data_IF_807315673622
#
_entry.id   IF_807315673622
#
_cell.length_a   1.000
_cell.length_b   1.000
_cell.length_c   1.000
_cell.angle_alpha   90.00
_cell.angle_beta   90.00
_cell.angle_gamma   90.00
#
_symmetry.space_group_name_H-M   'P 1'
#
loop_
_entity.id
_entity.type
_entity.pdbx_description
1 polymer ?
#
# COMPACT_ATOMS: atom_id res chain seq x y z
N UNK A 1 36.19 -19.70 37.48
CA UNK A 1 35.07 -18.16 37.78
C UNK A 1 35.12 -17.49 36.68
N UNK A 2 33.70 -17.44 35.81
CA UNK A 2 32.78 -16.67 36.13
C UNK A 2 32.17 -15.14 36.50
N UNK A 3 32.40 -13.95 35.16
CA UNK A 3 32.18 -13.50 34.79
C UNK A 3 31.46 -13.24 33.39
N UNK A 4 30.25 -13.11 32.66
CA UNK A 4 30.32 -13.04 31.49
C UNK A 4 28.52 -12.32 32.64
N UNK A 5 28.82 -10.97 32.31
CA UNK A 5 27.80 -9.97 32.58
C UNK A 5 27.02 -9.75 31.11
N UNK A 6 26.39 -10.57 31.09
CA UNK A 6 25.77 -10.43 29.60
C UNK A 6 24.25 -9.32 30.31
N UNK A 7 24.44 -8.07 29.56
CA UNK A 7 23.48 -7.46 29.50
C UNK A 7 21.85 -8.01 29.24
N UNK A 8 21.32 -8.00 30.57
CA UNK A 8 19.29 -8.39 30.09
C UNK A 8 19.30 -7.04 29.84
N UNK A 9 19.17 -6.84 28.10
CA UNK A 9 18.23 -5.87 27.48
C UNK A 9 17.08 -6.73 27.99
N UNK A 10 16.16 -5.83 28.82
CA UNK A 10 15.18 -5.44 29.12
C UNK A 10 14.23 -4.66 28.14
N UNK A 11 14.12 -5.15 26.68
CA UNK A 11 12.98 -4.62 25.74
C UNK A 11 11.63 -4.81 26.49
N UNK A 12 11.25 -4.17 27.29
CA UNK A 12 9.63 -3.89 27.75
C UNK A 12 9.49 -3.41 26.48
N UNK A 13 9.43 -3.97 25.24
CA UNK A 13 8.40 -3.77 24.46
C UNK A 13 7.20 -4.35 24.42
N UNK A 14 6.35 -3.22 24.92
CA UNK A 14 4.93 -3.01 25.28
C UNK A 14 4.21 -3.98 24.43
N UNK A 15 3.73 -5.67 24.57
CA UNK A 15 2.21 -6.21 24.28
C UNK A 15 2.14 -5.85 23.05
N UNK A 16 1.71 -6.51 21.85
CA UNK A 16 0.86 -6.99 20.95
C UNK A 16 1.59 -8.30 20.34
N UNK A 17 1.13 -8.94 21.30
CA UNK A 17 0.66 -10.57 20.43
C UNK A 17 -0.39 -10.50 19.63
N UNK A 18 0.20 -10.19 18.50
CA UNK A 18 -0.60 -10.94 17.55
C UNK A 18 0.48 -11.45 16.48
N UNK A 19 0.72 -12.72 16.08
CA UNK A 19 1.47 -13.45 15.70
C UNK A 19 0.53 -13.06 14.24
N UNK A 20 0.71 -10.88 13.95
CA UNK A 20 -0.34 -10.80 12.97
C UNK A 20 0.69 -10.07 12.01
N UNK A 21 0.75 -9.73 10.74
CA UNK A 21 1.63 -8.84 9.78
C UNK A 21 1.44 -7.78 10.28
N UNK A 22 2.96 -7.08 10.69
CA UNK A 22 3.22 -5.73 11.59
C UNK A 22 2.68 -4.65 10.75
N UNK A 23 2.33 -3.48 11.06
CA UNK A 23 2.18 -2.29 10.05
C UNK A 23 3.61 -1.95 8.96
N UNK A 24 4.64 -2.46 9.60
CA UNK A 24 5.44 -1.83 8.59
C UNK A 24 5.49 -3.04 7.44
N UNK A 25 5.32 -4.37 7.38
CA UNK A 25 5.03 -5.32 6.70
C UNK A 25 3.71 -4.79 5.27
N UNK A 26 2.66 -3.97 6.11
CA UNK A 26 1.73 -3.76 5.38
C UNK A 26 1.91 -2.48 4.86
N UNK A 27 2.86 -1.63 5.05
CA UNK A 27 3.19 0.16 5.07
C UNK A 27 4.16 -0.43 3.32
N UNK A 28 5.11 -1.49 3.89
CA UNK A 28 6.43 -2.10 2.56
C UNK A 28 5.41 -2.02 1.30
N UNK A 29 4.06 -3.02 1.67
CA UNK A 29 3.71 -3.29 0.54
C UNK A 29 2.92 -2.40 -0.56
N UNK A 30 2.33 -1.21 0.04
CA UNK A 30 1.78 -0.03 -0.34
C UNK A 30 2.71 1.26 -1.00
N UNK A 31 4.45 0.81 -0.53
CA UNK A 31 5.38 1.86 -1.69
C UNK A 31 5.46 1.47 -3.22
N UNK A 32 5.81 0.35 -3.54
CA UNK A 32 5.46 0.20 -5.09
C UNK A 32 4.53 0.96 -5.74
N UNK A 33 3.26 0.82 -5.04
CA UNK A 33 2.22 1.88 -5.43
C UNK A 33 2.69 3.54 -5.52
N UNK A 34 2.56 3.70 -3.83
CA UNK A 34 3.21 5.45 -3.75
C UNK A 34 4.04 5.89 -4.32
N UNK A 35 5.01 4.89 -5.25
CA UNK A 35 6.23 5.53 -6.44
C UNK A 35 5.66 5.64 -7.54
N UNK A 36 4.41 4.74 -8.26
CA UNK A 36 4.20 5.10 -9.32
C UNK A 36 2.99 6.00 -9.76
N UNK A 37 2.43 6.14 -8.30
CA UNK A 37 1.10 7.68 -7.95
C UNK A 37 1.43 8.68 -8.49
N UNK A 38 2.32 9.67 -8.18
CA UNK A 38 2.95 10.88 -8.38
C UNK A 38 3.42 10.99 -10.19
N UNK A 39 3.54 10.18 -11.08
CA UNK A 39 3.69 10.08 -12.30
C UNK A 39 2.18 9.98 -13.09
N UNK A 40 1.08 9.38 -12.57
CA UNK A 40 0.06 9.53 -12.70
C UNK A 40 -0.88 10.79 -12.36
N UNK A 41 -0.52 11.60 -11.05
CA UNK A 41 -1.20 12.67 -10.74
C UNK A 41 -0.37 14.05 -11.31
N UNK A 42 0.40 14.33 -11.97
CA UNK A 42 1.14 15.19 -12.41
C UNK A 42 0.92 15.99 -13.73
N UNK A 43 -0.32 15.65 -14.00
CA UNK A 43 -0.70 16.84 -15.19
C UNK A 43 -2.54 16.31 -15.58
N UNK A 44 -3.12 17.68 -14.17
CA UNK A 44 -4.51 17.33 -14.17
C UNK A 44 -4.91 18.58 -15.02
N UNK A 45 -4.09 19.32 -16.21
CA UNK A 45 -4.70 20.30 -17.28
C UNK A 45 -5.47 19.04 -18.30
N UNK A 46 -5.28 18.30 -18.72
CA UNK A 46 -6.02 17.70 -20.26
C UNK A 46 -7.01 16.77 -19.95
N UNK A 47 -8.09 17.50 -20.39
CA UNK A 47 -9.50 16.32 -20.71
C UNK A 47 -9.21 14.76 -21.41
N UNK A 48 -8.46 14.56 -21.81
CA UNK A 48 -8.12 13.35 -22.31
C UNK A 48 -6.41 13.00 -21.82
N UNK A 49 -6.45 11.69 -21.56
CA UNK A 49 -4.82 10.89 -21.00
C UNK A 49 -4.36 11.06 -22.18
N UNK A 50 -2.68 11.23 -22.80
CA UNK A 50 -2.17 10.64 -23.54
C UNK A 50 -2.05 9.64 -23.54
N UNK A 51 -1.85 8.93 -24.75
CA UNK A 51 -1.14 7.20 -24.74
C UNK A 51 -0.26 7.16 -23.75
N UNK A 52 0.56 8.07 -23.75
CA UNK A 52 1.99 7.70 -22.82
C UNK A 52 1.21 7.66 -20.77
N UNK A 53 0.67 8.68 -20.54
CA UNK A 53 -0.51 9.14 -19.26
C UNK A 53 -0.97 7.51 -19.38
N UNK A 54 -2.20 6.72 -20.08
CA UNK A 54 -2.73 5.62 -20.35
C UNK A 54 -1.63 4.56 -19.90
N UNK A 55 -0.93 4.10 -20.51
CA UNK A 55 0.34 2.98 -20.19
C UNK A 55 0.81 3.38 -19.00
N UNK A 56 1.22 4.53 -18.12
CA UNK A 56 1.39 4.84 -16.93
C UNK A 56 -0.21 4.30 -15.96
N UNK A 57 -1.03 4.49 -16.12
CA UNK A 57 -2.21 4.26 -15.32
C UNK A 57 -2.35 2.88 -15.41
N UNK A 58 -2.62 2.28 -16.88
CA UNK A 58 -2.44 0.90 -17.19
C UNK A 58 -1.30 -0.07 -16.19
N UNK A 59 -0.17 0.35 -15.96
CA UNK A 59 0.70 -0.19 -15.04
C UNK A 59 0.76 0.47 -13.82
N UNK A 60 -0.24 1.35 -13.16
CA UNK A 60 -0.48 1.58 -12.03
C UNK A 60 -1.37 0.80 -11.55
N UNK A 61 -2.29 0.53 -12.30
CA UNK A 61 -3.18 -0.67 -12.39
C UNK A 61 -2.90 -2.18 -12.15
N UNK A 62 -2.21 -2.58 -12.86
CA UNK A 62 -1.35 -3.66 -12.56
C UNK A 62 -0.33 -4.21 -10.92
N UNK A 63 0.02 -2.45 -10.80
CA UNK A 63 1.04 -2.86 -9.39
C UNK A 63 -0.11 -2.26 -8.43
N UNK A 64 -1.25 -1.93 -8.42
CA UNK A 64 -2.03 -1.55 -7.50
C UNK A 64 -2.97 -3.54 -7.32
N UNK A 65 -3.34 -3.77 -8.24
CA UNK A 65 -3.99 -5.08 -8.49
C UNK A 65 -3.02 -6.37 -7.22
N UNK A 66 -1.79 -6.05 -7.51
CA UNK A 66 -0.66 -7.30 -7.15
C UNK A 66 -0.39 -6.68 -5.37
N UNK A 67 -0.48 -5.18 -5.39
CA UNK A 67 -0.67 -4.74 -3.86
C UNK A 67 -2.31 -5.42 -3.13
N UNK A 68 -2.84 -5.16 -3.38
CA UNK A 68 -4.42 -5.21 -3.23
C UNK A 68 -4.60 -7.26 -2.97
N UNK A 69 -4.21 -8.18 -3.74
CA UNK A 69 -3.82 -9.36 -3.38
C UNK A 69 -2.93 -9.46 -2.30
N UNK A 70 -1.64 -9.10 -2.37
CA UNK A 70 -0.90 -9.22 -1.10
C UNK A 70 -1.25 -8.93 -0.16
N UNK A 71 -1.91 -7.46 -0.07
CA UNK A 71 -2.52 -6.81 1.52
C UNK A 71 -3.90 -7.59 2.04
N UNK A 72 -4.52 -8.35 0.92
CA UNK A 72 -5.76 -9.28 1.35
C UNK A 72 -5.37 -10.44 2.06
N UNK A 73 -4.35 -11.24 1.44
CA UNK A 73 -3.77 -12.07 2.44
C UNK A 73 -2.85 -12.10 3.48
N UNK A 74 -2.73 -11.03 3.52
CA UNK A 74 -1.66 -10.41 4.88
C UNK A 74 -2.97 -9.53 5.99
N UNK A 75 -4.62 -9.88 5.45
CA UNK A 75 -5.14 -8.73 5.90
C UNK A 75 -5.14 -7.75 6.66
N UNK A 76 -3.81 -7.34 5.75
CA UNK A 76 -3.52 -5.78 6.06
C UNK A 76 -4.83 -4.36 5.59
N UNK A 77 -4.64 -3.76 6.71
CA UNK A 77 -5.86 -2.72 6.36
C UNK A 77 -5.36 -1.63 5.06
N UNK A 78 -6.39 -0.32 4.96
CA UNK A 78 -5.92 -0.15 4.15
C UNK A 78 -4.95 1.45 4.37
N UNK A 79 -5.55 1.81 5.11
CA UNK A 79 -4.88 2.48 5.56
C UNK A 79 -3.97 2.61 7.16
N UNK A 80 -3.37 3.17 7.70
CA UNK A 80 -3.24 3.77 9.36
C UNK A 80 -3.00 5.33 9.02
N UNK A 81 -3.78 5.23 10.31
CA UNK A 81 -4.16 6.78 10.74
C UNK A 81 -3.84 7.14 12.09
N UNK A 82 -2.49 8.08 12.67
CA UNK A 82 -2.16 7.48 13.72
C UNK A 82 -2.15 6.46 14.45
N UNK A 83 -1.51 5.95 14.22
CA UNK A 83 -0.97 4.08 14.24
C UNK A 83 -2.85 3.42 14.20
N UNK A 84 -3.90 4.00 14.22
CA UNK A 84 -5.17 3.31 13.71
C UNK A 84 -5.52 2.61 12.77
N UNK A 85 -5.90 1.13 12.58
CA UNK A 85 -6.53 0.65 11.57
C UNK A 85 -7.09 1.49 10.78
N UNK A 86 -7.32 2.01 9.48
CA UNK A 86 -8.34 2.75 8.67
C UNK A 86 -8.38 1.85 7.34
N UNK A 87 -10.05 1.25 7.13
CA UNK A 87 -10.34 0.50 6.03
C UNK A 87 -9.70 -0.84 6.08
N UNK A 88 -9.75 -1.63 4.76
CA UNK A 88 -9.59 -2.66 4.55
C UNK A 88 -9.41 -2.92 3.06
N UNK A 89 -10.36 -4.03 2.75
CA UNK A 89 -10.42 -4.93 1.86
C UNK A 89 -11.67 -4.18 0.51
N UNK A 90 -12.19 -3.87 1.13
CA UNK A 90 -13.71 -2.79 0.77
C UNK A 90 -12.75 -1.44 -0.04
N UNK A 91 -11.93 -0.90 0.44
CA UNK A 91 -11.89 0.64 0.46
C UNK A 91 -10.55 0.30 -0.74
N UNK A 92 -9.35 -0.67 -0.95
CA UNK A 92 -8.71 -1.08 -1.91
C UNK A 92 -9.37 -1.70 -2.85
N UNK A 93 -10.58 -2.39 -2.80
CA UNK A 93 -10.86 -2.70 -3.99
C UNK A 93 -12.11 -1.43 -5.21
N UNK A 94 -12.37 -0.67 -3.68
CA UNK A 94 -13.13 0.63 -4.32
C UNK A 94 -11.96 1.22 -5.16
N UNK A 95 -11.13 1.63 -4.91
CA UNK A 95 -9.89 2.33 -5.31
C UNK A 95 -9.53 1.72 -6.51
N UNK A 96 -9.07 0.44 -6.49
CA UNK A 96 -9.00 -0.26 -7.97
C UNK A 96 -10.06 -0.23 -9.14
N UNK A 97 -11.58 -0.38 -8.31
CA UNK A 97 -12.37 0.34 -9.35
C UNK A 97 -12.39 1.51 -10.17
N UNK A 98 -12.09 2.65 -9.21
CA UNK A 98 -11.90 3.82 -9.38
C UNK A 98 -10.98 3.87 -10.71
N UNK A 99 -9.53 3.07 -10.45
CA UNK A 99 -8.51 3.52 -11.65
C UNK A 99 -8.86 2.61 -12.64
N UNK A 100 -9.95 1.72 -12.51
CA UNK A 100 -9.88 0.72 -13.78
C UNK A 100 -10.81 1.65 -14.71
N UNK A 101 -11.80 2.72 -13.70
CA UNK A 101 -13.23 3.38 -14.66
C UNK A 101 -12.32 4.28 -15.61
N UNK A 102 -11.30 5.23 -14.80
CA UNK A 102 -10.90 6.31 -15.43
C UNK A 102 -10.19 6.27 -16.59
N UNK A 103 -9.44 5.14 -16.56
CA UNK A 103 -8.84 4.14 -17.38
C UNK A 103 -9.58 3.69 -18.60
N UNK A 104 -10.66 2.76 -18.26
CA UNK A 104 -11.73 2.79 -19.73
C UNK A 104 -12.49 4.32 -20.24
N UNK A 105 -12.53 5.22 -19.57
CA UNK A 105 -13.44 6.31 -19.53
C UNK A 105 -12.23 7.24 -20.91
N UNK A 106 -10.93 6.95 -20.53
CA UNK A 106 -10.24 7.85 -20.85
C UNK A 106 -9.27 7.31 -21.75
N UNK A 107 -8.91 6.32 -21.85
CA UNK A 107 -7.95 5.53 -22.43
C UNK A 107 -8.29 4.12 -23.24
N UNK A 108 -9.55 4.10 -23.70
CA UNK A 108 -9.97 3.10 -24.16
C UNK A 108 -10.88 3.12 -25.01
#
# INVERSE_FOLDING_TARGET
MRLFIAALLTLTAGSTAFAGVTQQQCESLSKPVYEKFPAVQTRDDEVTLSPQKCALVKDLIKVYEDYVAKADKMSCPFAYNEGKKVGGAAERADMLAGLRKVYKENCR
#
